data_IF_348378562550
#
_entry.id   IF_348378562550
#
_cell.length_a   1.000
_cell.length_b   1.000
_cell.length_c   1.000
_cell.angle_alpha   90.00
_cell.angle_beta   90.00
_cell.angle_gamma   90.00
#
_symmetry.space_group_name_H-M   'P 1'
#
loop_
_entity.id
_entity.type
_entity.pdbx_description
1 polymer ?
#
# COMPACT_ATOMS: atom_id res chain seq x y z
N UNK A 1 6.65 70.35 -17.60
CA UNK A 1 6.54 69.66 -16.18
C UNK A 1 6.89 68.13 -16.15
N UNK A 2 7.09 68.05 -15.32
CA UNK A 2 7.98 66.69 -14.35
C UNK A 2 6.78 66.27 -13.80
N UNK A 3 7.16 64.95 -13.67
CA UNK A 3 6.63 63.90 -13.30
C UNK A 3 7.30 62.56 -13.18
N UNK A 4 7.67 62.98 -11.78
CA UNK A 4 8.37 61.92 -10.83
C UNK A 4 7.83 60.14 -11.59
N UNK A 5 8.91 59.53 -11.18
CA UNK A 5 9.18 57.89 -11.10
C UNK A 5 8.22 57.06 -9.97
N UNK A 6 7.79 55.81 -10.41
CA UNK A 6 7.93 54.67 -9.49
C UNK A 6 8.76 53.74 -10.83
N UNK A 7 9.66 52.88 -10.35
CA UNK A 7 10.51 51.69 -10.61
C UNK A 7 9.68 50.77 -10.07
N UNK A 8 8.60 49.52 -10.38
CA UNK A 8 7.92 48.63 -9.52
C UNK A 8 9.30 47.53 -9.87
N UNK A 9 9.76 47.59 -9.16
CA UNK A 9 11.22 45.83 -8.68
C UNK A 9 9.34 45.41 -8.48
N UNK A 10 9.60 44.49 -9.80
CA UNK A 10 9.00 42.68 -9.92
C UNK A 10 10.05 41.74 -9.47
N UNK A 11 10.08 41.23 -8.17
CA UNK A 11 10.89 40.44 -7.50
C UNK A 11 9.66 39.32 -7.69
N UNK A 12 9.31 38.85 -8.91
CA UNK A 12 8.68 37.47 -8.84
C UNK A 12 9.65 36.19 -8.55
N UNK A 13 9.37 36.43 -7.35
CA UNK A 13 10.45 34.73 -6.13
C UNK A 13 9.61 33.75 -7.05
N UNK A 14 11.02 33.20 -7.60
CA UNK A 14 11.27 31.89 -8.23
C UNK A 14 10.23 30.98 -7.14
N UNK A 15 9.23 30.72 -7.48
CA UNK A 15 8.41 29.14 -6.55
C UNK A 15 9.39 27.91 -7.49
N UNK A 16 10.37 27.71 -6.02
CA UNK A 16 10.54 26.51 -5.78
C UNK A 16 10.13 25.48 -5.34
N UNK A 17 9.24 24.61 -6.16
CA UNK A 17 8.61 23.48 -5.73
C UNK A 17 9.31 22.45 -5.08
N UNK A 18 9.27 23.35 -3.28
CA UNK A 18 9.37 22.22 -2.67
C UNK A 18 8.54 21.40 -2.25
N UNK A 19 8.03 20.66 -3.38
CA UNK A 19 7.60 19.61 -3.19
C UNK A 19 8.73 18.05 -2.64
N UNK A 20 8.93 18.66 -1.72
CA UNK A 20 9.14 17.34 -0.79
C UNK A 20 10.11 15.94 -1.69
N UNK A 21 11.04 16.45 -1.29
CA UNK A 21 11.85 14.33 -1.83
C UNK A 21 11.98 14.02 -0.27
N UNK A 22 10.70 13.85 0.24
CA UNK A 22 9.99 13.43 1.71
C UNK A 22 9.15 12.71 1.04
N UNK A 23 8.70 13.06 -0.34
CA UNK A 23 7.56 11.66 -0.57
C UNK A 23 8.81 11.22 -0.39
N UNK A 24 9.74 9.91 0.00
CA UNK A 24 10.32 9.15 -0.68
C UNK A 24 9.28 8.41 -1.60
N UNK A 25 9.28 8.59 -3.05
CA UNK A 25 9.01 7.93 -3.96
C UNK A 25 8.91 6.28 -3.40
N UNK A 26 8.23 5.84 -2.83
CA UNK A 26 8.01 3.93 -2.52
C UNK A 26 8.96 3.90 -3.91
N UNK A 27 9.58 2.96 -3.27
CA UNK A 27 10.44 2.25 -4.51
C UNK A 27 9.16 1.64 -5.62
N UNK A 28 9.03 1.95 -7.05
CA UNK A 28 7.91 1.98 -7.33
C UNK A 28 8.44 0.49 -7.91
N UNK A 29 8.41 -1.29 -8.04
CA UNK A 29 8.90 -1.95 -8.53
C UNK A 29 8.40 -1.89 -10.18
N UNK A 30 6.69 -1.22 -10.36
CA UNK A 30 6.22 -1.46 -11.69
C UNK A 30 5.27 -2.68 -11.63
N UNK A 31 3.92 -2.31 -12.10
CA UNK A 31 3.07 -2.91 -11.37
C UNK A 31 2.60 -4.05 -10.93
N UNK A 32 2.84 -5.09 -9.81
CA UNK A 32 2.53 -5.80 -9.20
C UNK A 32 0.97 -5.71 -9.27
N UNK A 33 0.17 -6.48 -9.44
CA UNK A 33 -1.09 -6.68 -9.16
C UNK A 33 -0.76 -8.08 -8.29
N UNK A 34 -1.95 -7.87 -6.94
CA UNK A 34 -1.97 -9.25 -6.52
C UNK A 34 -3.68 -9.19 -6.67
N UNK A 35 -4.30 -10.84 -6.02
CA UNK A 35 -5.01 -10.89 -5.68
C UNK A 35 -5.41 -10.96 -4.43
N UNK A 36 -6.27 -10.44 -3.76
CA UNK A 36 -6.71 -10.50 -1.63
C UNK A 36 -7.29 -10.95 -1.68
N UNK A 37 -7.41 -11.67 -0.58
CA UNK A 37 -8.81 -12.45 -0.20
C UNK A 37 -8.56 -12.32 1.35
N UNK A 38 -9.68 -11.97 1.86
CA UNK A 38 -10.22 -11.39 3.44
C UNK A 38 -11.19 -12.69 3.98
N UNK A 39 -10.99 -13.03 5.12
CA UNK A 39 -11.50 -13.89 5.85
C UNK A 39 -11.73 -13.27 7.11
N UNK A 40 -12.84 -12.36 7.43
CA UNK A 40 -13.30 -11.52 8.61
C UNK A 40 -13.53 -12.14 9.42
N UNK A 41 -13.76 -13.44 9.86
CA UNK A 41 -14.04 -14.30 11.09
C UNK A 41 -13.26 -15.54 10.92
N UNK A 42 -12.09 -15.23 11.01
CA UNK A 42 -10.96 -16.52 10.92
C UNK A 42 -9.20 -15.77 11.24
N UNK A 43 -9.08 -16.95 12.24
CA UNK A 43 -7.59 -16.52 12.75
C UNK A 43 -6.54 -17.33 12.07
N UNK A 44 -5.73 -17.13 11.50
CA UNK A 44 -4.42 -17.70 10.71
C UNK A 44 -3.75 -18.87 12.04
N UNK A 45 -4.05 -20.17 12.17
CA UNK A 45 -3.18 -20.98 12.96
C UNK A 45 -1.90 -21.24 13.05
N UNK A 46 -0.96 -20.49 12.01
CA UNK A 46 0.27 -20.74 11.80
C UNK A 46 0.56 -20.16 10.03
N UNK A 47 1.52 -20.09 9.79
CA UNK A 47 1.98 -19.35 8.71
C UNK A 47 1.35 -20.59 7.32
N UNK A 48 0.48 -21.04 7.50
CA UNK A 48 -0.11 -22.37 6.78
C UNK A 48 -1.10 -21.77 5.73
N UNK A 49 -1.77 -22.79 4.82
CA UNK A 49 -2.89 -22.90 3.62
C UNK A 49 -3.71 -21.79 4.21
N UNK A 50 -4.40 -21.22 3.49
CA UNK A 50 -5.09 -20.41 3.59
C UNK A 50 -6.73 -21.41 3.69
N UNK A 51 -7.38 -20.55 4.27
CA UNK A 51 -8.73 -21.74 4.66
C UNK A 51 -9.47 -22.47 3.63
N UNK A 52 -9.37 -23.93 3.72
CA UNK A 52 -9.88 -24.75 3.05
C UNK A 52 -11.01 -24.57 2.24
N UNK A 53 -11.94 -23.83 3.02
CA UNK A 53 -13.39 -23.27 2.59
C UNK A 53 -13.88 -21.93 2.32
N UNK A 54 -14.64 -21.83 1.11
CA UNK A 54 -14.91 -20.33 0.76
C UNK A 54 -15.51 -19.68 1.20
N UNK A 55 -15.30 -19.43 2.66
CA UNK A 55 -15.86 -18.48 3.77
C UNK A 55 -15.00 -17.09 3.29
N UNK A 56 -14.40 -16.77 1.85
CA UNK A 56 -14.15 -15.88 1.33
C UNK A 56 -14.92 -14.44 1.09
N UNK A 57 -15.29 -13.55 2.19
CA UNK A 57 -16.26 -12.71 1.98
C UNK A 57 -16.01 -11.47 1.25
N UNK A 58 -14.46 -11.67 0.43
CA UNK A 58 -14.43 -10.52 -0.57
C UNK A 58 -12.69 -11.00 -0.91
N UNK A 59 -12.88 -11.20 -1.97
CA UNK A 59 -11.58 -10.83 -3.14
C UNK A 59 -11.48 -9.48 -3.66
N UNK A 60 -10.35 -8.92 -3.83
CA UNK A 60 -9.71 -7.67 -4.22
C UNK A 60 -8.71 -7.97 -5.25
N UNK A 61 -8.41 -7.11 -6.33
CA UNK A 61 -7.15 -6.87 -7.06
C UNK A 61 -6.65 -5.79 -6.49
N UNK A 62 -5.41 -5.67 -6.07
CA UNK A 62 -4.74 -4.80 -5.50
C UNK A 62 -3.90 -4.64 -6.50
N UNK A 63 -3.70 -3.39 -7.43
CA UNK A 63 -2.22 -2.85 -8.10
C UNK A 63 -0.90 -2.08 -7.46
N UNK A 64 0.06 -2.38 -7.76
CA UNK A 64 1.37 -1.32 -6.83
C UNK A 64 0.74 -0.15 -7.17
N UNK A 65 1.76 0.83 -6.18
CA UNK A 65 1.23 2.60 -6.32
C UNK A 65 -0.42 2.76 -5.82
N UNK A 66 -1.17 1.65 -6.16
CA UNK A 66 -2.48 2.01 -5.93
C UNK A 66 -3.26 1.79 -4.21
N UNK A 67 -4.29 2.78 -4.15
CA UNK A 67 -4.22 2.50 -2.45
C UNK A 67 -5.62 2.01 -2.41
N UNK A 68 -5.99 1.05 -2.01
CA UNK A 68 -7.44 0.26 -2.18
C UNK A 68 -8.18 0.40 -0.42
N UNK A 69 -9.23 1.36 -0.36
CA UNK A 69 -9.96 1.08 0.46
C UNK A 69 -10.21 0.30 0.86
N UNK A 70 -10.47 -0.40 1.97
CA UNK A 70 -10.79 -2.19 2.24
C UNK A 70 -11.03 -1.90 3.93
N UNK A 71 -12.20 -2.22 4.00
CA UNK A 71 -12.42 -2.48 5.62
C UNK A 71 -11.87 -3.90 6.22
N UNK A 72 -11.01 -3.84 7.00
CA UNK A 72 -10.44 -5.90 7.31
C UNK A 72 -10.88 -5.80 8.92
N UNK A 73 -11.96 -6.28 9.09
CA UNK A 73 -12.41 -6.31 10.61
C UNK A 73 -10.94 -6.86 11.46
N UNK A 74 -11.33 -6.59 12.83
CA UNK A 74 -10.61 -7.34 13.98
C UNK A 74 -10.67 -8.62 13.82
N UNK A 75 -9.82 -9.45 13.79
CA UNK A 75 -10.14 -10.90 14.01
C UNK A 75 -10.36 -11.29 12.66
N UNK A 76 -9.76 -10.85 11.09
CA UNK A 76 -9.71 -11.00 9.88
C UNK A 76 -8.42 -12.15 10.26
N UNK A 77 -8.53 -12.70 8.73
CA UNK A 77 -7.37 -13.07 8.06
C UNK A 77 -7.03 -12.66 6.90
N UNK A 78 -5.79 -12.62 6.11
CA UNK A 78 -5.76 -12.09 4.87
C UNK A 78 -4.87 -13.38 3.79
N UNK A 79 -4.74 -13.73 3.24
CA UNK A 79 -4.09 -14.01 1.87
C UNK A 79 -3.58 -13.38 0.60
N UNK A 80 -3.10 -13.84 -0.14
CA UNK A 80 -2.68 -13.10 -1.36
C UNK A 80 -1.95 -14.05 -2.37
N UNK A 81 -1.70 -13.80 -3.69
CA UNK A 81 -1.20 -13.77 -4.53
C UNK A 81 -1.56 -12.91 -5.39
N UNK A 82 0.52 -13.35 -5.93
CA UNK A 82 0.55 -12.27 -7.37
C UNK A 82 0.05 -12.78 -8.50
N UNK A 83 -0.48 -11.55 -9.24
CA UNK A 83 -1.01 -12.50 -10.62
C UNK A 83 -0.51 -11.53 -11.39
N UNK A 84 0.22 -10.50 -11.17
CA UNK A 84 1.11 -9.68 -12.14
C UNK A 84 2.15 -9.98 -11.55
N UNK A 85 3.41 -10.12 -12.01
CA UNK A 85 4.98 -9.64 -11.36
C UNK A 85 5.19 -8.15 -11.44
N UNK A 86 6.17 -7.95 -10.72
CA UNK A 86 6.36 -6.33 -10.51
C UNK A 86 7.96 -6.67 -11.96
N UNK A 87 8.12 -5.21 -12.08
CA UNK A 87 9.40 -5.30 -13.53
C UNK A 87 10.77 -5.93 -12.28
N UNK A 88 11.33 -6.59 -14.12
CA UNK A 88 12.71 -7.25 -13.47
C UNK A 88 13.60 -6.65 -11.90
N UNK A 89 14.01 -7.02 -11.55
CA UNK A 89 15.27 -6.52 -10.79
C UNK A 89 15.12 -6.74 -9.26
N UNK A 90 13.20 -6.18 -9.18
CA UNK A 90 12.58 -6.74 -8.10
C UNK A 90 12.99 -7.69 -7.18
N UNK A 91 13.65 -7.12 -5.83
CA UNK A 91 13.58 -8.20 -4.87
C UNK A 91 12.75 -8.96 -3.44
N UNK A 92 11.52 -8.06 -3.67
CA UNK A 92 10.21 -8.26 -3.27
C UNK A 92 9.17 -7.41 -3.27
N UNK A 93 8.12 -8.51 -3.31
CA UNK A 93 6.92 -7.87 -2.66
C UNK A 93 5.99 -8.08 -1.09
N UNK A 94 5.41 -7.34 -0.80
CA UNK A 94 4.65 -6.87 0.39
C UNK A 94 3.93 -6.32 0.34
N UNK A 95 2.33 -6.80 0.78
CA UNK A 95 1.03 -6.62 1.20
C UNK A 95 1.43 -5.45 2.54
N UNK A 96 0.57 -3.92 2.30
CA UNK A 96 0.32 -3.06 3.49
C UNK A 96 -0.55 -3.41 3.93
N UNK A 97 -0.98 -3.14 4.87
CA UNK A 97 -2.73 -2.55 5.87
C UNK A 97 -2.59 -1.75 6.59
N UNK A 98 -3.17 -0.38 6.07
CA UNK A 98 -3.44 1.05 7.07
C UNK A 98 -4.44 0.60 7.69
N UNK A 99 -4.18 1.38 9.29
CA UNK A 99 -5.24 1.33 10.19
C UNK A 99 -6.35 3.04 9.79
N UNK A 100 -6.07 3.73 8.66
CA UNK A 100 -7.07 4.38 8.29
C UNK A 100 -7.78 4.02 7.11
N UNK A 101 -8.36 4.47 6.48
CA UNK A 101 -9.07 4.18 5.15
C UNK A 101 -7.67 4.99 3.53
N UNK A 102 -6.93 5.22 4.26
CA UNK A 102 -5.77 5.91 3.03
C UNK A 102 -4.24 5.27 3.25
N UNK A 103 -3.23 5.23 2.46
CA UNK A 103 -2.03 4.33 2.66
C UNK A 103 -1.25 5.92 2.78
N UNK A 104 -1.45 6.71 3.24
CA UNK A 104 -0.49 7.59 3.84
C UNK A 104 -0.05 7.18 4.89
N UNK A 105 1.48 7.24 5.49
CA UNK A 105 2.22 6.69 6.61
C UNK A 105 2.31 7.89 7.36
N UNK A 106 1.76 7.84 8.36
CA UNK A 106 1.86 8.56 9.47
C UNK A 106 1.75 8.21 10.94
N UNK A 107 1.84 8.53 11.77
CA UNK A 107 2.05 8.78 13.24
C UNK A 107 0.34 7.39 13.55
N UNK A 108 -0.70 8.32 13.25
CA UNK A 108 -2.17 7.64 13.71
C UNK A 108 -2.75 6.72 12.49
N UNK A 109 -1.82 7.15 11.52
CA UNK A 109 -2.08 5.54 10.65
C UNK A 109 -0.55 4.84 9.63
N UNK A 110 -0.44 4.42 11.12
CA UNK A 110 0.76 3.05 10.90
C UNK A 110 0.21 2.09 9.63
N UNK A 111 1.33 0.89 9.47
CA UNK A 111 0.98 0.29 8.87
C UNK A 111 1.30 -1.35 9.29
N UNK A 112 1.38 -2.29 8.55
CA UNK A 112 2.04 -3.54 9.09
C UNK A 112 2.10 -4.19 7.26
N UNK A 113 3.40 -4.70 7.34
CA UNK A 113 3.53 -5.30 5.85
C UNK A 113 4.02 -6.30 5.76
N UNK A 114 3.39 -7.13 4.87
CA UNK A 114 3.77 -9.38 4.75
C UNK A 114 4.76 -9.30 3.58
N UNK A 115 5.65 -9.93 3.57
CA UNK A 115 5.89 -10.57 2.37
C UNK A 115 5.63 -11.61 1.42
N UNK A 116 5.16 -11.23 0.39
CA UNK A 116 5.23 -12.32 -0.30
C UNK A 116 6.20 -13.50 -0.83
N UNK A 117 5.76 -14.76 -0.68
CA UNK A 117 6.86 -16.12 -1.30
C UNK A 117 7.35 -15.96 -2.61
N UNK A 118 7.69 -14.65 -2.96
CA UNK A 118 8.85 -14.60 -4.31
C UNK A 118 8.07 -13.19 -4.55
N UNK A 119 8.54 -13.18 -6.27
CA UNK A 119 8.05 -11.92 -7.28
C UNK A 119 7.02 -12.09 -8.72
N UNK A 120 6.90 -13.75 -8.42
CA UNK A 120 6.80 -14.34 -10.00
C UNK A 120 5.05 -14.63 -9.55
N UNK A 121 4.42 -14.49 -10.66
CA UNK A 121 2.81 -14.91 -10.77
C UNK A 121 2.58 -15.74 -9.93
N UNK A 122 2.00 -16.03 -9.31
CA UNK A 122 1.48 -16.94 -8.46
C UNK A 122 2.00 -17.15 -7.28
N UNK A 123 3.09 -16.43 -6.78
CA UNK A 123 3.62 -16.37 -5.52
C UNK A 123 3.12 -15.56 -4.51
N UNK A 124 2.77 -16.51 -3.20
CA UNK A 124 1.71 -16.47 -2.39
C UNK A 124 2.35 -15.56 -1.34
N UNK A 125 1.27 -14.86 -0.68
CA UNK A 125 1.44 -14.30 0.70
C UNK A 125 0.90 -15.24 1.75
N UNK A 126 1.55 -16.13 2.75
CA UNK A 126 0.48 -17.53 3.45
C UNK A 126 -0.71 -16.66 4.11
N UNK A 127 -1.33 -17.37 4.43
CA UNK A 127 -2.80 -16.76 6.03
C UNK A 127 -1.45 -15.91 6.78
N UNK A 128 -1.69 -14.67 6.64
CA UNK A 128 -1.82 -13.59 7.82
C UNK A 128 -2.75 -13.19 8.43
N UNK A 129 -2.49 -13.16 10.13
CA UNK A 129 -3.78 -12.02 10.78
C UNK A 129 -3.07 -10.70 11.12
N UNK A 130 -3.54 -9.67 10.12
CA UNK A 130 -2.99 -8.73 9.96
C UNK A 130 -2.90 -7.75 11.65
N UNK A 131 -1.46 -7.79 11.97
CA UNK A 131 -1.57 -7.42 13.55
C UNK A 131 -2.01 -6.09 13.69
N UNK A 132 -2.15 -5.66 14.95
CA UNK A 132 -2.81 -4.79 15.92
C UNK A 132 -4.23 -5.48 16.80
N UNK A 133 -4.50 -4.86 17.31
CA UNK A 133 -5.47 -3.97 18.18
C UNK A 133 -6.89 -3.69 17.73
N UNK A 134 -6.41 -3.17 16.23
CA UNK A 134 -7.63 -2.51 15.19
C UNK A 134 -7.87 -2.49 13.82
N UNK A 135 -9.01 -2.72 13.61
CA UNK A 135 -9.21 -2.84 12.14
C UNK A 135 -8.72 -2.31 10.87
N UNK A 136 -8.34 -2.84 9.91
CA UNK A 136 -7.73 -1.81 8.79
C UNK A 136 -8.64 -1.47 7.83
N UNK A 137 -7.94 0.04 6.93
CA UNK A 137 -8.82 1.07 6.53
C UNK A 137 -8.52 0.76 5.43
N UNK A 138 -7.33 0.35 4.70
CA UNK A 138 -6.89 0.59 3.56
C UNK A 138 -5.46 -0.41 3.18
N UNK A 139 -5.53 -0.66 2.07
CA UNK A 139 -4.52 -1.62 1.87
C UNK A 139 -3.39 -1.30 0.41
N UNK A 140 -2.33 -1.54 0.22
CA UNK A 140 -1.36 -1.55 -1.04
C UNK A 140 -0.43 -2.53 -0.90
N UNK A 141 -0.44 -2.97 -2.55
CA UNK A 141 1.17 -3.45 -2.72
C UNK A 141 2.28 -2.59 -3.03
N UNK A 142 3.49 -3.14 -2.54
CA UNK A 142 4.74 -2.44 -2.39
C UNK A 142 5.96 -3.47 -3.42
N UNK A 143 6.94 -3.04 -4.20
CA UNK A 143 7.95 -4.27 -4.67
C UNK A 143 9.19 -3.41 -4.74
N UNK A 144 10.03 -3.46 -3.93
CA UNK A 144 11.34 -3.41 -4.12
C UNK A 144 12.54 -4.22 -4.45
#
# INVERSE_FOLDING_TARGET
MLVTASILSLVSGSAIPVESELVARKAAGGPAIANVAVYPSYTCTGPTVAPSYDATIKSISVTEETCQVLSVPLGSAVSANLTQTPKTGVAGCYINFYKAGSCAVSFDNYYVGYAFQGTSVGSKLPCVNPMGAEAKGAIEITCF
#
